data_IF_593048482491
#
_entry.id   IF_593048482491
#
_cell.length_a   1.000
_cell.length_b   1.000
_cell.length_c   1.000
_cell.angle_alpha   90.00
_cell.angle_beta   90.00
_cell.angle_gamma   90.00
#
_symmetry.space_group_name_H-M   'P 1'
#
loop_
_entity.id
_entity.type
_entity.pdbx_description
1 polymer ?
#
# COMPACT_ATOMS: atom_id res chain seq x y z
N UNK A 1 -27.38 13.78 31.40
CA UNK A 1 -28.03 13.51 29.59
C UNK A 1 -26.78 14.68 28.32
N UNK A 2 -26.63 13.80 27.25
CA UNK A 2 -25.85 14.41 26.77
C UNK A 2 -26.58 16.16 26.27
N UNK A 3 -25.44 16.99 25.99
CA UNK A 3 -25.94 17.95 26.04
C UNK A 3 -26.26 17.88 24.55
N UNK A 4 -27.75 18.84 24.52
CA UNK A 4 -28.56 19.03 23.04
C UNK A 4 -27.39 19.31 22.27
N UNK A 5 -26.88 19.43 20.88
CA UNK A 5 -26.15 19.73 20.25
C UNK A 5 -26.80 21.18 19.80
N UNK A 6 -25.99 22.08 19.91
CA UNK A 6 -26.70 23.09 18.76
C UNK A 6 -25.82 22.99 17.69
N UNK A 7 -26.76 24.20 16.50
CA UNK A 7 -26.46 24.04 14.53
C UNK A 7 -25.11 24.24 14.73
N UNK A 8 -24.64 25.12 15.62
CA UNK A 8 -23.15 25.04 15.39
C UNK A 8 -22.30 24.18 15.96
N UNK A 9 -22.47 23.13 16.43
CA UNK A 9 -22.17 21.76 17.25
C UNK A 9 -22.22 20.41 15.90
N UNK A 10 -23.42 20.57 15.65
CA UNK A 10 -23.64 19.74 14.18
C UNK A 10 -22.67 20.26 13.52
N UNK A 11 -22.31 21.25 12.62
CA UNK A 11 -21.42 21.66 11.54
C UNK A 11 -20.33 21.12 11.93
N UNK A 12 -19.85 21.77 13.39
CA UNK A 12 -18.78 21.13 13.68
C UNK A 12 -18.29 19.54 13.53
N UNK A 13 -19.52 19.07 14.04
CA UNK A 13 -19.20 17.59 14.07
C UNK A 13 -19.51 16.82 12.62
N UNK A 14 -20.54 18.19 11.35
CA UNK A 14 -20.04 17.04 10.05
C UNK A 14 -18.96 17.53 9.50
N UNK A 15 -18.10 18.60 9.61
CA UNK A 15 -16.70 19.06 9.82
C UNK A 15 -15.99 18.33 9.62
N UNK A 16 -15.70 17.94 10.93
CA UNK A 16 -14.87 16.87 11.34
C UNK A 16 -15.00 15.39 10.85
N UNK A 17 -16.20 15.01 10.76
CA UNK A 17 -16.97 13.98 9.68
C UNK A 17 -16.13 13.56 8.76
N UNK A 18 -16.73 14.52 7.70
CA UNK A 18 -16.35 14.63 6.33
C UNK A 18 -14.38 14.63 6.01
N UNK A 19 -14.10 15.42 7.10
CA UNK A 19 -12.65 16.17 6.69
C UNK A 19 -11.64 14.31 7.24
N UNK A 20 -12.43 13.72 8.43
CA UNK A 20 -11.70 12.30 9.02
C UNK A 20 -12.12 11.37 7.91
N UNK A 21 -13.07 11.50 7.24
CA UNK A 21 -13.31 9.84 6.05
C UNK A 21 -12.88 10.48 4.95
N UNK A 22 -12.33 11.79 4.62
CA UNK A 22 -11.69 11.91 3.39
C UNK A 22 -10.10 11.85 3.64
N UNK A 23 -9.82 12.06 5.09
CA UNK A 23 -8.52 11.58 5.36
C UNK A 23 -7.57 10.33 5.12
N UNK A 24 -9.17 9.30 5.64
CA UNK A 24 -8.47 8.07 6.19
C UNK A 24 -8.87 7.07 4.72
N UNK A 25 -9.68 7.77 3.87
CA UNK A 25 -10.18 6.82 2.19
C UNK A 25 -8.54 7.53 1.26
N UNK A 26 -8.42 8.76 1.56
CA UNK A 26 -7.38 9.41 0.64
C UNK A 26 -6.33 7.99 1.30
N UNK A 27 -5.85 8.14 2.65
CA UNK A 27 -4.57 7.41 2.75
C UNK A 27 -4.95 6.04 1.99
N UNK A 28 -5.80 5.33 2.42
CA UNK A 28 -6.25 4.22 2.44
C UNK A 28 -6.40 3.71 0.79
N UNK A 29 -6.46 4.68 -0.38
CA UNK A 29 -6.71 4.50 -1.46
C UNK A 29 -5.21 4.75 -2.41
N UNK A 30 -4.33 5.73 -1.46
CA UNK A 30 -2.67 5.49 -1.83
C UNK A 30 -2.04 4.69 -1.25
N UNK A 31 -2.12 3.74 -0.26
CA UNK A 31 -1.68 2.71 0.22
C UNK A 31 -1.71 1.82 -1.14
N UNK A 32 -3.19 1.77 -1.49
CA UNK A 32 -3.30 0.65 -2.52
C UNK A 32 -2.92 1.03 -3.67
N UNK A 33 -3.32 2.38 -4.10
CA UNK A 33 -2.40 2.48 -5.54
C UNK A 33 -0.93 1.94 -5.25
N UNK A 34 -0.47 2.48 -4.34
CA UNK A 34 1.57 1.95 -4.07
C UNK A 34 1.80 0.96 -3.87
N UNK A 35 0.58 -0.01 -3.27
CA UNK A 35 0.37 -1.76 -3.42
C UNK A 35 0.70 -1.95 -5.03
N UNK A 36 -0.42 -1.84 -5.39
CA UNK A 36 -0.57 -2.36 -7.23
C UNK A 36 0.68 -1.56 -7.71
N UNK A 37 1.11 -1.00 -7.92
CA UNK A 37 2.16 -0.12 -8.07
C UNK A 37 3.54 -0.85 -8.05
N UNK A 38 3.63 -1.30 -7.49
CA UNK A 38 5.16 -2.09 -6.56
C UNK A 38 4.63 -2.83 -6.85
N UNK A 39 3.58 -3.79 -6.95
CA UNK A 39 3.70 -5.44 -7.76
C UNK A 39 3.48 -5.37 -9.09
N UNK A 40 3.41 -4.68 -10.07
CA UNK A 40 3.13 -4.50 -11.34
C UNK A 40 4.44 -4.01 -11.69
N UNK A 41 5.73 -3.56 -10.78
CA UNK A 41 6.90 -2.94 -10.93
C UNK A 41 7.46 -4.58 -10.52
N UNK A 42 7.54 -5.65 -9.72
CA UNK A 42 7.80 -6.68 -9.53
C UNK A 42 7.75 -7.63 -10.70
N UNK A 43 5.98 -7.32 -11.20
CA UNK A 43 5.79 -8.41 -12.49
C UNK A 43 6.80 -8.09 -13.50
N UNK A 44 6.39 -6.65 -13.92
CA UNK A 44 7.50 -6.45 -15.17
C UNK A 44 9.19 -6.80 -15.14
N UNK A 45 9.52 -6.67 -13.86
CA UNK A 45 10.67 -7.56 -13.84
C UNK A 45 10.80 -9.25 -13.68
N UNK A 46 9.19 -9.78 -13.02
CA UNK A 46 9.51 -11.24 -13.04
C UNK A 46 9.36 -11.74 -14.75
N UNK A 47 8.53 -10.95 -15.46
CA UNK A 47 8.05 -11.74 -16.76
C UNK A 47 9.43 -11.42 -17.54
N UNK A 48 10.71 -11.17 -17.14
CA UNK A 48 11.47 -11.53 -18.42
C UNK A 48 12.73 -12.11 -17.05
N UNK A 49 13.12 -13.40 -17.87
CA UNK A 49 14.01 -14.11 -16.72
C UNK A 49 15.34 -13.11 -16.48
N UNK A 50 15.58 -12.36 -15.56
CA UNK A 50 16.76 -11.90 -14.76
C UNK A 50 18.34 -12.28 -15.40
N UNK A 51 18.93 -12.16 -16.11
CA UNK A 51 19.99 -12.63 -16.43
C UNK A 51 21.37 -12.42 -15.63
N UNK A 52 22.23 -13.08 -15.33
CA UNK A 52 23.35 -12.54 -14.21
C UNK A 52 24.27 -13.28 -14.37
N UNK A 53 25.31 -12.24 -15.13
CA UNK A 53 26.85 -12.79 -15.78
C UNK A 53 27.24 -13.42 -13.99
N UNK A 54 28.24 -14.68 -13.80
CA UNK A 54 28.90 -15.04 -12.73
C UNK A 54 30.00 -15.22 -13.35
N UNK A 55 31.59 -14.29 -12.98
CA UNK A 55 32.45 -14.92 -13.63
C UNK A 55 33.56 -14.87 -12.01
N UNK A 56 34.34 -15.97 -12.60
CA UNK A 56 35.02 -17.11 -11.40
C UNK A 56 36.73 -16.74 -12.04
N UNK A 57 37.21 -15.24 -11.54
CA UNK A 57 38.36 -15.21 -11.56
C UNK A 57 40.10 -14.93 -10.09
N UNK A 58 40.21 -15.52 -10.22
CA UNK A 58 41.14 -15.18 -8.83
C UNK A 58 40.64 -15.62 -7.59
N UNK A 59 40.44 -16.37 -7.72
CA UNK A 59 39.31 -17.40 -6.68
C UNK A 59 38.54 -16.31 -5.95
N UNK A 60 37.85 -15.11 -6.47
CA UNK A 60 36.68 -14.73 -6.40
C UNK A 60 35.69 -14.68 -7.59
N UNK A 61 34.45 -15.13 -6.97
CA UNK A 61 33.04 -15.09 -7.77
C UNK A 61 32.86 -13.26 -7.78
N UNK A 62 32.26 -12.58 -9.06
CA UNK A 62 32.07 -11.58 -9.33
C UNK A 62 30.83 -11.52 -9.82
N UNK A 63 29.16 -10.91 -9.66
CA UNK A 63 28.36 -10.94 -10.66
C UNK A 63 28.15 -9.71 -10.90
N UNK A 64 27.58 -9.81 -12.29
CA UNK A 64 27.32 -8.83 -12.67
C UNK A 64 25.37 -8.69 -13.66
N UNK A 65 24.97 -7.86 -14.03
CA UNK A 65 23.84 -7.64 -14.42
C UNK A 65 22.78 -7.70 -13.31
N UNK A 66 22.86 -7.81 -11.68
CA UNK A 66 22.14 -7.79 -10.54
C UNK A 66 20.56 -6.58 -10.85
N UNK A 67 19.68 -7.08 -11.00
CA UNK A 67 18.29 -5.28 -11.08
C UNK A 67 18.15 -5.07 -9.70
N UNK A 68 19.29 -3.83 -9.52
CA UNK A 68 19.01 -2.95 -8.13
C UNK A 68 17.56 -2.78 -8.04
N UNK A 69 16.74 -2.26 -9.17
CA UNK A 69 14.85 -2.44 -9.14
C UNK A 69 14.18 -3.28 -8.73
N UNK A 70 14.36 -4.12 -8.36
CA UNK A 70 13.85 -5.06 -7.22
C UNK A 70 13.41 -4.55 -5.81
N UNK A 71 15.20 -4.06 -5.28
CA UNK A 71 14.67 -3.75 -3.88
C UNK A 71 13.97 -2.33 -2.96
N UNK A 72 14.08 -1.67 -4.00
CA UNK A 72 13.29 -0.53 -3.28
C UNK A 72 11.95 -0.52 -3.76
N UNK A 73 11.45 -1.52 -4.69
CA UNK A 73 9.48 -1.89 -4.81
C UNK A 73 9.44 -3.15 -3.69
N UNK A 74 10.22 -3.98 -3.23
CA UNK A 74 10.52 -5.03 -2.22
C UNK A 74 10.43 -4.69 -1.12
N UNK A 75 10.91 -3.47 -0.80
CA UNK A 75 11.51 -3.00 0.51
C UNK A 75 9.95 -2.22 0.72
N UNK A 76 9.28 -1.38 -0.15
CA UNK A 76 7.75 -0.69 -0.24
C UNK A 76 6.96 -1.73 0.15
N UNK A 77 7.17 -2.89 -0.20
CA UNK A 77 5.76 -3.80 0.27
C UNK A 77 6.30 -4.20 1.15
N UNK A 78 7.26 -4.49 2.01
CA UNK A 78 7.50 -4.78 2.95
C UNK A 78 6.31 -3.33 4.24
N UNK A 79 6.89 -2.17 3.93
CA UNK A 79 6.11 -1.25 4.59
C UNK A 79 4.53 -1.13 4.49
N UNK A 80 4.46 -1.68 2.95
CA UNK A 80 2.75 -1.55 2.88
C UNK A 80 2.34 -2.80 3.98
N UNK A 81 2.78 -4.10 4.21
CA UNK A 81 2.20 -4.89 4.29
C UNK A 81 2.61 -5.07 6.03
N UNK A 82 3.26 -4.28 6.49
CA UNK A 82 3.33 -3.78 8.45
C UNK A 82 2.31 -2.53 8.45
N UNK A 83 2.27 -1.88 8.04
CA UNK A 83 0.92 -0.96 7.22
C UNK A 83 -0.40 -1.96 7.67
N UNK A 84 -0.73 -2.98 6.83
CA UNK A 84 -1.83 -3.71 6.76
C UNK A 84 -2.11 -4.68 7.95
N UNK A 85 -0.62 -4.67 9.10
CA UNK A 85 -0.66 -5.41 9.77
C UNK A 85 -0.83 -6.49 9.38
N UNK A 86 -0.08 -7.66 8.15
CA UNK A 86 0.09 -8.35 7.86
C UNK A 86 1.54 -9.23 8.30
N UNK A 87 1.02 -11.04 9.31
CA UNK A 87 2.31 -11.30 9.49
C UNK A 87 3.28 -12.08 8.28
N UNK A 88 4.32 -11.11 8.22
CA UNK A 88 5.69 -11.50 7.03
C UNK A 88 6.18 -13.11 7.87
N UNK A 89 6.54 -13.39 8.73
CA UNK A 89 7.08 -14.64 8.91
C UNK A 89 6.98 -15.43 7.81
N UNK A 90 8.19 -15.94 7.32
CA UNK A 90 8.17 -16.88 6.22
C UNK A 90 7.73 -16.78 4.82
N UNK A 91 6.82 -15.80 4.41
CA UNK A 91 6.86 -14.82 3.08
C UNK A 91 7.53 -15.19 2.25
N UNK A 92 6.70 -15.31 1.31
CA UNK A 92 8.01 -15.23 0.17
C UNK A 92 8.25 -13.52 -0.42
N UNK A 93 7.95 -12.88 0.16
CA UNK A 93 8.15 -11.14 0.11
C UNK A 93 9.25 -11.25 1.06
N UNK A 94 9.52 -11.61 2.71
CA UNK A 94 10.45 -11.73 3.41
C UNK A 94 11.38 -12.44 2.78
N UNK A 95 11.93 -13.48 2.52
CA UNK A 95 12.70 -14.09 1.84
C UNK A 95 13.31 -13.63 0.28
N UNK A 96 12.57 -13.34 -0.18
CA UNK A 96 12.71 -12.42 -1.39
C UNK A 96 13.99 -11.09 -1.30
N UNK A 97 13.10 -10.48 0.17
CA UNK A 97 14.09 -9.30 0.21
C UNK A 97 15.70 -9.26 1.10
N UNK A 98 15.48 -10.30 2.04
CA UNK A 98 16.40 -10.68 1.83
C UNK A 98 17.64 -11.69 1.15
N UNK A 99 17.49 -12.45 0.31
CA UNK A 99 17.90 -12.33 -0.84
C UNK A 99 18.68 -11.58 -1.29
N UNK A 100 17.79 -10.40 -1.77
CA UNK A 100 18.24 -9.46 -2.59
C UNK A 100 19.81 -8.71 -1.95
N UNK A 101 19.11 -8.17 -0.12
CA UNK A 101 20.24 -7.91 0.53
C UNK A 101 21.56 -8.67 1.01
N UNK A 102 20.90 -9.61 1.14
CA UNK A 102 22.26 -10.79 1.22
C UNK A 102 23.28 -10.97 -0.30
N UNK A 103 22.49 -11.13 -1.46
CA UNK A 103 23.23 -11.27 -2.70
C UNK A 103 23.69 -9.75 -3.44
N UNK A 104 23.20 -8.59 -3.09
CA UNK A 104 23.52 -7.57 -3.41
C UNK A 104 24.70 -7.06 -2.62
N UNK A 105 24.71 -7.53 -1.63
CA UNK A 105 26.22 -7.32 -0.80
C UNK A 105 27.20 -7.78 -1.42
N UNK A 106 27.21 -9.41 -1.59
CA UNK A 106 28.22 -10.45 -2.63
C UNK A 106 28.80 -10.05 -3.58
N UNK A 107 28.16 -9.25 -4.65
CA UNK A 107 28.22 -8.71 -5.88
C UNK A 107 29.49 -7.84 -5.79
N UNK A 108 30.10 -7.50 -4.97
CA UNK A 108 31.42 -6.47 -4.71
C UNK A 108 32.99 -7.26 -4.34
N UNK A 109 33.12 -8.05 -4.48
CA UNK A 109 34.19 -9.44 -4.14
C UNK A 109 34.09 -10.33 -3.06
N UNK A 110 34.04 -11.74 -3.63
CA UNK A 110 33.92 -12.93 -2.37
C UNK A 110 35.32 -13.55 -2.47
N UNK A 111 35.66 -14.05 -0.82
CA UNK A 111 36.62 -14.90 -0.90
C UNK A 111 36.13 -16.47 -1.07
N UNK A 112 37.03 -17.88 -1.57
CA UNK A 112 36.27 -19.10 -1.56
C UNK A 112 35.81 -19.52 -0.86
N UNK A 113 35.77 -19.30 0.22
CA UNK A 113 34.74 -19.63 1.75
C UNK A 113 33.62 -19.03 1.62
N UNK A 114 33.57 -17.47 1.13
CA UNK A 114 32.44 -17.54 1.10
C UNK A 114 31.31 -17.66 -0.27
N UNK A 115 32.61 -17.70 -1.25
CA UNK A 115 32.10 -17.95 -2.00
C UNK A 115 31.08 -19.37 -2.20
N UNK A 116 31.92 -20.75 -1.10
CA UNK A 116 31.33 -22.18 -1.03
C UNK A 116 30.21 -21.73 0.17
N UNK A 117 30.12 -20.60 0.67
CA UNK A 117 28.68 -20.31 1.71
C UNK A 117 27.88 -19.78 0.92
N UNK A 118 27.87 -19.45 -0.32
CA UNK A 118 27.14 -18.35 -1.09
C UNK A 118 26.65 -19.72 -2.26
N UNK A 119 27.67 -20.67 -2.21
CA UNK A 119 27.03 -22.19 -3.42
C UNK A 119 26.40 -22.37 -2.85
N UNK A 120 26.34 -22.63 -1.23
CA UNK A 120 25.30 -23.58 -0.02
C UNK A 120 24.21 -22.61 -0.31
N UNK A 121 24.30 -21.06 0.09
CA UNK A 121 23.09 -20.42 0.01
C UNK A 121 22.61 -20.40 -1.38
N UNK A 122 23.22 -20.10 -2.45
CA UNK A 122 22.37 -20.43 -4.42
C UNK A 122 21.99 -21.79 -4.04
N UNK A 123 22.68 -22.93 -3.71
CA UNK A 123 21.50 -24.01 -3.40
C UNK A 123 20.23 -23.54 -2.38
N UNK A 124 20.23 -23.20 -1.34
CA UNK A 124 18.80 -22.49 -0.63
C UNK A 124 18.49 -21.30 -1.12
N UNK A 125 18.99 -21.07 -2.17
CA UNK A 125 18.16 -20.01 -3.07
C UNK A 125 18.01 -20.25 -4.99
N UNK A 126 17.80 -21.61 -4.61
CA UNK A 126 17.54 -22.73 -5.76
C UNK A 126 16.01 -21.99 -6.49
N UNK A 127 15.54 -21.95 -4.67
CA UNK A 127 13.83 -21.50 -5.14
C UNK A 127 13.78 -20.13 -5.29
N UNK A 128 15.25 -19.42 -4.46
CA UNK A 128 14.83 -17.84 -5.56
C UNK A 128 15.40 -17.31 -6.95
N UNK A 129 16.46 -18.91 -7.40
CA UNK A 129 16.70 -18.84 -8.34
C UNK A 129 15.08 -18.88 -9.36
N UNK A 130 14.11 -19.69 -9.23
CA UNK A 130 12.94 -20.03 -9.29
C UNK A 130 11.90 -19.53 -9.66
N UNK A 131 11.63 -18.97 -7.85
CA UNK A 131 10.93 -17.41 -7.57
C UNK A 131 11.09 -16.31 -8.46
N UNK A 132 12.07 -15.92 -8.98
CA UNK A 132 13.29 -14.70 -9.88
C UNK A 132 12.81 -15.40 -11.59
N UNK A 133 12.89 -16.37 -11.87
CA UNK A 133 13.19 -17.24 -12.96
C UNK A 133 14.15 -16.64 -13.08
N UNK A 134 15.34 -16.90 -12.96
CA UNK A 134 16.64 -16.54 -12.65
C UNK A 134 17.30 -17.24 -13.79
N UNK A 135 18.07 -17.03 -14.91
CA UNK A 135 18.99 -17.35 -15.81
C UNK A 135 20.03 -17.13 -15.57
N UNK A 136 21.43 -18.31 -15.52
CA UNK A 136 22.70 -18.44 -15.10
C UNK A 136 23.48 -18.61 -16.20
N UNK A 137 24.73 -18.18 -16.46
CA UNK A 137 25.19 -18.21 -17.55
C UNK A 137 26.06 -19.30 -17.23
N UNK A 138 26.89 -19.96 -18.39
CA UNK A 138 27.73 -21.00 -17.69
C UNK A 138 29.18 -21.07 -17.21
N UNK A 139 29.33 -21.49 -16.19
CA UNK A 139 30.41 -22.19 -15.32
C UNK A 139 31.01 -21.30 -13.83
N UNK A 140 31.47 -21.32 -13.58
CA UNK A 140 32.23 -23.19 -12.79
C UNK A 140 31.46 -23.65 -11.44
N UNK A 141 30.46 -24.48 -11.99
CA UNK A 141 29.29 -25.16 -10.80
C UNK A 141 29.96 -26.61 -10.42
N UNK A 142 29.54 -26.44 -8.86
CA UNK A 142 30.01 -27.88 -8.25
C UNK A 142 29.31 -29.13 -9.08
N UNK A 143 30.03 -30.29 -9.56
CA UNK A 143 29.95 -30.96 -9.93
C UNK A 143 28.53 -31.69 -10.07
N UNK A 144 28.46 -31.88 -8.83
CA UNK A 144 26.83 -32.15 -8.52
C UNK A 144 25.47 -31.28 -8.62
N UNK A 145 25.53 -30.26 -8.45
CA UNK A 145 25.28 -29.27 -9.13
C UNK A 145 24.34 -29.07 -10.67
N UNK A 146 25.45 -29.22 -11.25
CA UNK A 146 25.56 -29.51 -13.01
C UNK A 146 24.66 -30.69 -13.04
N UNK A 147 24.87 -31.68 -12.38
CA UNK A 147 24.39 -33.59 -12.36
C UNK A 147 22.58 -32.75 -12.42
N UNK A 148 22.63 -32.22 -10.98
CA UNK A 148 21.20 -31.79 -10.40
C UNK A 148 20.16 -30.46 -11.53
N UNK A 149 20.91 -29.69 -12.39
CA UNK A 149 20.63 -28.48 -13.01
C UNK A 149 20.06 -29.17 -14.18
N UNK A 150 20.96 -30.37 -14.66
CA UNK A 150 20.90 -30.81 -16.34
C UNK A 150 19.70 -32.15 -15.79
N UNK A 151 19.59 -32.34 -14.64
CA UNK A 151 18.95 -33.92 -14.41
C UNK A 151 17.23 -33.21 -14.50
N UNK A 152 16.96 -31.93 -13.68
CA UNK A 152 15.81 -31.37 -14.14
C UNK A 152 15.00 -30.62 -14.78
N UNK A 153 16.32 -29.89 -15.27
CA UNK A 153 16.16 -29.52 -16.94
C UNK A 153 15.31 -30.60 -18.11
N UNK A 154 15.48 -32.01 -18.08
CA UNK A 154 14.94 -32.98 -18.71
C UNK A 154 13.80 -33.73 -18.25
N UNK A 155 13.27 -33.51 -17.02
CA UNK A 155 12.24 -33.82 -16.34
C UNK A 155 10.93 -33.00 -16.08
N UNK A 156 9.52 -33.37 -16.19
CA UNK A 156 8.60 -32.78 -16.52
C UNK A 156 8.01 -32.40 -15.14
N UNK A 157 7.96 -33.19 -14.20
CA UNK A 157 6.95 -33.38 -12.86
C UNK A 157 7.50 -33.20 -11.76
N UNK A 158 7.39 -32.13 -11.01
CA UNK A 158 8.07 -31.95 -9.27
C UNK A 158 8.60 -33.24 -8.57
N UNK A 159 7.30 -34.16 -8.83
CA UNK A 159 8.04 -35.90 -8.01
C UNK A 159 9.08 -36.29 -8.76
N UNK A 160 9.41 -36.57 -9.56
CA UNK A 160 10.37 -37.07 -10.53
C UNK A 160 11.56 -35.94 -10.00
N UNK A 161 11.79 -35.08 -10.21
CA UNK A 161 12.52 -33.69 -9.87
C UNK A 161 13.17 -34.18 -8.25
N UNK A 162 12.33 -33.98 -7.20
CA UNK A 162 12.06 -34.52 -5.98
C UNK A 162 13.11 -35.91 -5.89
N UNK A 163 12.69 -36.88 -6.41
CA UNK A 163 13.36 -38.52 -6.58
C UNK A 163 14.58 -38.28 -7.28
N UNK A 164 14.97 -36.99 -8.50
CA UNK A 164 16.70 -36.80 -9.01
C UNK A 164 17.36 -36.04 -7.41
N UNK A 165 16.82 -35.24 -6.80
CA UNK A 165 17.60 -34.58 -5.46
C UNK A 165 17.90 -35.50 -4.46
N UNK A 166 16.93 -36.30 -4.26
CA UNK A 166 17.03 -37.44 -2.80
C UNK A 166 17.95 -37.90 -3.44
N UNK A 167 18.37 -38.56 -4.67
CA UNK A 167 19.24 -39.66 -5.11
C UNK A 167 21.00 -39.13 -4.85
N UNK A 168 20.80 -37.58 -5.50
CA UNK A 168 22.41 -36.87 -6.02
C UNK A 168 22.48 -36.62 -4.61
N UNK A 169 22.04 -35.84 -3.50
CA UNK A 169 22.07 -35.74 -2.27
C UNK A 169 21.59 -36.37 -1.07
N UNK A 170 21.85 -37.63 -1.42
CA UNK A 170 21.50 -38.82 -0.50
C UNK A 170 22.58 -39.32 0.84
N UNK A 171 23.37 -38.24 0.45
CA UNK A 171 24.52 -38.05 1.54
C UNK A 171 24.73 -36.93 2.76
N UNK A 172 23.77 -35.91 2.32
CA UNK A 172 23.51 -35.42 3.13
C UNK A 172 22.30 -35.44 4.43
N UNK A 173 22.62 -34.82 5.54
CA UNK A 173 22.18 -34.62 6.99
C UNK A 173 20.53 -34.70 6.64
N UNK A 174 19.95 -35.75 6.95
CA UNK A 174 18.20 -36.35 7.11
C UNK A 174 17.20 -34.72 7.33
N UNK A 175 17.83 -33.93 8.50
CA UNK A 175 16.91 -32.62 8.19
C UNK A 175 17.39 -31.62 7.14
N UNK A 176 18.86 -31.54 6.76
CA UNK A 176 18.93 -30.40 5.52
C UNK A 176 18.12 -31.16 4.76
N UNK A 177 17.69 -32.59 4.05
CA UNK A 177 17.65 -32.77 2.96
C UNK A 177 15.87 -32.45 3.02
N UNK A 178 15.28 -32.57 4.38
CA UNK A 178 14.05 -32.58 4.60
C UNK A 178 13.62 -30.99 4.01
N UNK A 179 14.50 -30.11 5.23
CA UNK A 179 14.46 -28.95 5.32
C UNK A 179 14.40 -28.03 3.30
N UNK A 180 15.28 -28.24 2.63
CA UNK A 180 15.16 -28.65 1.19
C UNK A 180 14.40 -28.99 0.33
N UNK A 181 13.78 -30.09 0.87
CA UNK A 181 12.98 -30.73 -0.33
C UNK A 181 11.47 -30.26 0.11
N UNK A 182 11.44 -29.66 1.54
CA UNK A 182 9.74 -28.32 1.48
C UNK A 182 10.39 -26.71 0.88
N UNK A 183 11.70 -26.60 0.93
CA UNK A 183 11.75 -25.85 0.36
C UNK A 183 11.54 -25.45 -1.09
N UNK A 184 12.34 -26.76 -1.86
CA UNK A 184 12.52 -26.89 -3.24
C UNK A 184 11.44 -27.07 -4.69
N UNK A 185 10.48 -27.82 -3.72
CA UNK A 185 9.25 -29.02 -4.06
C UNK A 185 8.19 -28.20 -4.26
N UNK A 186 7.70 -27.72 -2.87
CA UNK A 186 6.50 -26.52 -2.32
C UNK A 186 6.81 -25.21 -2.59
N UNK A 187 7.37 -24.89 -3.86
CA UNK A 187 7.40 -23.39 -3.88
C UNK A 187 6.14 -22.39 -4.05
N UNK A 188 5.89 -21.16 -2.91
CA UNK A 188 4.82 -20.24 -3.18
C UNK A 188 6.03 -19.31 -4.18
N UNK A 189 5.40 -19.37 -5.22
CA UNK A 189 5.78 -18.04 -6.47
C UNK A 189 5.44 -16.91 -5.37
N UNK A 190 6.79 -15.59 -5.41
CA UNK A 190 6.69 -14.65 -5.11
C UNK A 190 5.18 -14.27 -6.12
N UNK A 191 5.26 -13.78 -6.88
CA UNK A 191 3.99 -13.32 -8.13
C UNK A 191 2.85 -13.86 -7.50
N UNK A 192 2.87 -15.20 -7.44
CA UNK A 192 1.60 -15.35 -7.00
C UNK A 192 0.74 -15.06 -5.73
N UNK A 193 1.66 -14.97 -4.97
CA UNK A 193 1.70 -14.77 -2.87
C UNK A 193 1.35 -13.36 -3.20
N UNK A 194 2.06 -11.97 -4.19
CA UNK A 194 1.70 -10.83 -4.32
C UNK A 194 0.13 -10.49 -4.85
N UNK A 195 0.22 -11.26 -5.64
CA UNK A 195 -1.35 -11.41 -6.06
C UNK A 195 -2.51 -11.80 -5.24
N UNK A 196 -2.18 -12.48 -4.60
CA UNK A 196 -3.56 -13.08 -4.06
C UNK A 196 -3.35 -12.15 -2.56
N UNK A 197 -2.38 -11.73 -2.15
CA UNK A 197 -2.17 -10.86 -1.42
C UNK A 197 -2.73 -9.44 -1.86
N UNK A 198 -2.61 -9.07 -3.07
CA UNK A 198 -3.23 -8.00 -3.82
C UNK A 198 -4.80 -7.93 -3.39
N UNK A 199 -5.18 -9.12 -4.34
CA UNK A 199 -6.63 -9.18 -3.98
C UNK A 199 -7.35 -9.49 -2.89
N UNK A 200 -6.80 -9.91 -1.90
CA UNK A 200 -7.55 -9.58 -0.48
C UNK A 200 -7.39 -8.72 0.04
N UNK A 201 -6.12 -7.46 -0.13
CA UNK A 201 -5.93 -6.02 0.11
C UNK A 201 -7.01 -5.11 -0.47
N UNK A 202 -7.33 -5.49 -1.81
CA UNK A 202 -8.57 -4.94 -2.50
C UNK A 202 -9.91 -5.19 -1.89
N UNK A 203 -9.95 -6.43 -1.56
CA UNK A 203 -11.43 -6.87 -1.11
C UNK A 203 -11.53 -5.96 0.16
N UNK A 204 -10.94 -6.08 1.27
CA UNK A 204 -10.55 -5.68 2.68
C UNK A 204 -10.60 -4.17 2.20
N UNK A 205 -10.21 -3.43 1.53
CA UNK A 205 -10.34 -1.77 1.12
C UNK A 205 -11.32 -1.91 1.04
N UNK A 206 -11.84 -2.62 -0.04
CA UNK A 206 -13.52 -1.87 -0.20
C UNK A 206 -14.25 -2.46 0.21
N UNK A 207 -14.46 -3.19 1.42
CA UNK A 207 -15.31 -3.47 2.63
C UNK A 207 -14.98 -2.51 3.84
N UNK A 208 -13.83 -1.92 3.83
CA UNK A 208 -13.25 -0.91 4.61
C UNK A 208 -14.04 0.20 4.87
N UNK A 209 -13.85 0.67 3.19
CA UNK A 209 -14.21 1.96 3.36
C UNK A 209 -15.98 2.26 2.65
N UNK A 210 -16.54 0.96 2.53
CA UNK A 210 -17.63 0.77 2.73
C UNK A 210 -18.61 1.23 4.26
N UNK A 211 -17.92 0.77 5.08
CA UNK A 211 -18.15 0.94 6.28
C UNK A 211 -17.89 1.85 7.28
N UNK A 212 -16.87 2.98 6.45
CA UNK A 212 -15.64 3.62 6.72
C UNK A 212 -16.74 5.13 7.48
N UNK A 213 -17.51 5.52 6.55
CA UNK A 213 -18.53 7.05 7.29
C UNK A 213 -19.32 6.37 8.31
N UNK A 214 -19.83 5.22 8.05
CA UNK A 214 -20.64 5.25 9.55
C UNK A 214 -19.87 5.30 10.61
N UNK A 215 -18.72 4.62 10.48
CA UNK A 215 -17.72 3.90 11.88
C UNK A 215 -17.48 6.05 12.47
N UNK A 216 -16.57 6.91 10.73
CA UNK A 216 -16.41 8.03 11.36
C UNK A 216 -17.70 8.59 11.83
N UNK A 217 -18.60 8.29 11.27
CA UNK A 217 -20.20 9.45 12.20
C UNK A 217 -20.34 9.11 13.52
N UNK A 218 -20.46 7.70 14.05
CA UNK A 218 -20.23 7.67 14.93
C UNK A 218 -19.39 7.59 16.49
N UNK A 219 -18.00 7.80 15.67
CA UNK A 219 -17.05 8.07 16.67
C UNK A 219 -16.78 9.60 16.67
N UNK A 220 -17.14 10.27 15.97
CA UNK A 220 -17.40 11.80 15.89
C UNK A 220 -18.32 12.44 16.84
N UNK A 221 -19.38 11.59 16.15
CA UNK A 221 -21.13 11.77 17.53
C UNK A 221 -20.39 11.25 19.41
N UNK A 222 -19.92 10.40 19.27
CA UNK A 222 -19.35 9.69 20.97
C UNK A 222 -17.96 10.69 21.19
N UNK A 223 -17.74 12.22 20.49
CA UNK A 223 -16.42 12.76 21.05
C UNK A 223 -16.44 12.98 22.25
N UNK A 224 -17.55 13.54 22.89
CA UNK A 224 -17.53 14.01 24.03
C UNK A 224 -17.79 12.74 24.95
N UNK A 225 -18.11 11.89 24.93
CA UNK A 225 -18.73 10.68 25.94
C UNK A 225 -16.72 9.75 26.03
N UNK A 226 -17.11 9.65 27.17
CA UNK A 226 -16.17 8.53 28.04
C UNK A 226 -15.98 7.14 27.67
N UNK A 227 -17.64 6.72 26.99
CA UNK A 227 -17.94 5.48 26.62
C UNK A 227 -18.25 6.08 25.15
N UNK A 228 -18.51 4.58 24.26
CA UNK A 228 -19.76 5.45 23.11
C UNK A 228 -20.94 4.67 24.05
N UNK A 229 -21.80 5.22 23.22
CA UNK A 229 -22.92 5.85 23.16
C UNK A 229 -23.93 5.61 22.44
N UNK A 230 -24.77 4.95 22.20
CA UNK A 230 -26.01 4.95 21.54
C UNK A 230 -26.33 5.85 21.32
N UNK A 231 -25.87 6.91 20.57
CA UNK A 231 -26.56 8.42 20.09
C UNK A 231 -27.37 8.18 18.51
N UNK A 232 -28.51 8.27 18.46
CA UNK A 232 -29.27 9.03 17.38
C UNK A 232 -28.49 10.30 16.74
N UNK A 233 -27.82 9.71 15.11
CA UNK A 233 -27.58 10.99 14.70
C UNK A 233 -29.11 12.29 14.47
N UNK A 234 -28.31 13.53 14.78
CA UNK A 234 -29.60 14.37 14.40
C UNK A 234 -29.90 14.59 13.09
N UNK A 235 -31.02 14.73 12.73
CA UNK A 235 -31.47 14.37 11.15
C UNK A 235 -30.66 15.68 10.05
N UNK A 236 -29.78 16.79 11.24
CA UNK A 236 -29.26 17.87 10.12
C UNK A 236 -27.84 17.47 10.30
N UNK A 237 -27.25 16.63 10.73
CA UNK A 237 -26.12 16.03 10.59
C UNK A 237 -25.77 15.36 9.62
N UNK A 238 -26.66 14.38 9.16
CA UNK A 238 -26.83 13.46 8.43
C UNK A 238 -27.31 13.85 6.84
N UNK A 239 -28.08 15.02 7.00
CA UNK A 239 -28.36 15.80 5.73
C UNK A 239 -27.03 16.70 5.25
N UNK A 240 -25.99 16.91 6.27
CA UNK A 240 -24.58 17.57 5.43
C UNK A 240 -23.91 16.77 5.05
N UNK A 241 -23.48 15.65 5.71
CA UNK A 241 -22.95 14.75 5.42
C UNK A 241 -23.12 14.25 4.27
N UNK A 242 -24.02 13.52 3.90
CA UNK A 242 -24.51 12.75 2.92
C UNK A 242 -24.98 13.87 1.46
N UNK A 243 -25.67 14.58 1.69
CA UNK A 243 -25.75 15.48 0.80
C UNK A 243 -24.56 16.13 0.61
N UNK A 244 -23.69 16.60 1.09
CA UNK A 244 -22.08 16.98 0.26
C UNK A 244 -21.54 16.06 -0.27
N UNK A 245 -21.35 14.43 0.26
CA UNK A 245 -21.01 13.25 -0.75
C UNK A 245 -21.40 13.41 -1.80
N UNK A 246 -22.71 13.26 -1.31
CA UNK A 246 -23.61 12.72 -2.70
C UNK A 246 -23.29 14.08 -4.16
N UNK A 247 -23.08 15.47 -3.44
CA UNK A 247 -23.26 16.37 -4.70
C UNK A 247 -21.81 16.84 -4.72
N UNK A 248 -20.69 16.34 -4.14
CA UNK A 248 -19.57 16.21 -4.61
C UNK A 248 -18.46 17.59 -5.57
N UNK A 249 -18.48 16.48 -6.47
CA UNK A 249 -18.48 16.96 -7.99
C UNK A 249 -18.93 18.17 -8.72
N UNK A 250 -20.29 18.77 -8.35
CA UNK A 250 -21.20 19.37 -8.37
C UNK A 250 -21.17 20.51 -7.49
N UNK A 251 -20.51 20.58 -6.70
CA UNK A 251 -19.91 21.53 -5.23
C UNK A 251 -18.50 21.88 -5.93
N UNK A 252 -17.66 21.21 -6.19
CA UNK A 252 -16.09 21.60 -6.16
C UNK A 252 -16.61 22.22 -8.27
N UNK A 253 -17.28 21.62 -8.90
CA UNK A 253 -17.60 22.48 -10.20
C UNK A 253 -18.13 24.09 -9.98
N UNK A 254 -18.70 23.84 -8.93
CA UNK A 254 -19.33 25.35 -8.72
C UNK A 254 -18.27 26.38 -7.78
N UNK A 255 -17.94 25.59 -6.70
CA UNK A 255 -16.50 26.72 -6.33
C UNK A 255 -15.17 26.94 -7.38
N UNK A 256 -14.61 26.18 -8.44
CA UNK A 256 -13.57 26.67 -8.49
C UNK A 256 -13.33 28.03 -9.74
N UNK A 257 -15.04 28.07 -10.55
CA UNK A 257 -14.58 29.60 -10.72
C UNK A 257 -14.09 30.94 -10.11
N UNK A 258 -14.32 30.54 -8.67
CA UNK A 258 -13.93 31.53 -7.59
C UNK A 258 -12.48 31.16 -6.78
N UNK A 259 -12.08 30.12 -7.20
CA UNK A 259 -10.32 30.26 -6.89
C UNK A 259 -9.12 31.11 -7.87
N UNK A 260 -8.38 30.81 -7.06
CA UNK A 260 -7.22 31.96 -7.76
C UNK A 260 -6.99 31.47 -9.81
N UNK A 261 -6.46 32.21 -10.45
CA UNK A 261 -6.39 31.32 -11.91
C UNK A 261 -5.18 30.25 -11.64
N UNK A 262 -4.46 30.34 -10.45
CA UNK A 262 -3.33 29.43 -10.10
C UNK A 262 -3.28 27.96 -8.85
N UNK A 263 -4.86 28.30 -9.00
CA UNK A 263 -4.98 27.19 -7.89
C UNK A 263 -6.19 26.11 -7.93
N UNK A 264 -5.72 25.15 -8.48
CA UNK A 264 -6.75 23.95 -8.31
C UNK A 264 -7.33 23.94 -7.04
N UNK A 265 -8.73 23.11 -6.95
CA UNK A 265 -9.75 22.31 -5.89
C UNK A 265 -8.69 21.64 -5.11
N UNK A 266 -7.93 20.66 -5.78
CA UNK A 266 -7.01 19.73 -5.02
C UNK A 266 -5.64 20.32 -4.71
N UNK A 267 -5.05 21.51 -5.10
CA UNK A 267 -4.43 22.38 -4.21
C UNK A 267 -4.68 22.67 -2.51
N UNK A 268 -5.62 23.19 -2.18
CA UNK A 268 -6.36 23.60 -1.24
C UNK A 268 -6.24 22.06 -0.24
N UNK A 269 -6.03 22.63 0.80
CA UNK A 269 -6.16 21.38 2.45
C UNK A 269 -6.80 21.16 2.14
N UNK A 270 -6.80 19.80 3.14
CA UNK A 270 -8.63 19.34 3.53
C UNK A 270 -9.69 19.66 4.07
N UNK A 271 -8.95 20.50 4.71
CA UNK A 271 -9.57 21.21 5.85
C UNK A 271 -10.60 22.50 4.86
N UNK A 272 -9.84 22.84 4.41
CA UNK A 272 -10.50 24.45 3.28
C UNK A 272 -11.54 23.26 2.52
N UNK A 273 -11.31 22.45 2.07
CA UNK A 273 -11.72 21.71 1.19
C UNK A 273 -13.40 21.07 1.56
N UNK A 274 -13.28 20.62 2.76
CA UNK A 274 -14.25 20.56 3.56
C UNK A 274 -15.29 21.57 4.14
N UNK A 275 -14.59 22.53 4.40
CA UNK A 275 -14.99 23.89 4.90
C UNK A 275 -16.09 24.47 3.97
N UNK A 276 -15.28 24.24 2.36
CA UNK A 276 -15.77 24.91 1.54
C UNK A 276 -17.11 24.46 0.58
N UNK A 277 -16.72 22.95 0.65
CA UNK A 277 -18.30 21.97 0.12
C UNK A 277 -19.26 22.17 1.27
N UNK A 278 -19.09 22.13 2.67
CA UNK A 278 -20.22 22.13 3.72
C UNK A 278 -20.72 23.32 3.21
N UNK A 279 -20.37 24.49 3.52
CA UNK A 279 -20.67 26.04 3.42
C UNK A 279 -21.34 25.91 1.80
N UNK A 280 -20.59 26.00 0.61
CA UNK A 280 -21.79 25.66 -0.62
C UNK A 280 -22.79 24.74 -0.85
N UNK A 281 -23.05 23.68 0.58
CA UNK A 281 -23.87 22.45 0.36
C UNK A 281 -24.88 23.07 1.06
N UNK A 282 -24.71 23.89 1.71
CA UNK A 282 -25.99 24.77 2.74
C UNK A 282 -26.52 26.11 2.17
N UNK A 283 -25.83 26.50 1.25
CA UNK A 283 -26.11 27.77 0.71
C UNK A 283 -26.99 27.19 -0.80
N UNK A 284 -26.66 25.94 -1.33
CA UNK A 284 -27.51 25.65 -2.58
C UNK A 284 -28.06 24.66 -2.14
N UNK A 285 -28.64 24.01 -1.46
CA UNK A 285 -29.46 22.73 -0.82
C UNK A 285 -29.83 22.44 0.37
N UNK A 286 -30.07 23.82 1.11
CA UNK A 286 -30.65 23.50 2.36
C UNK A 286 -31.68 24.76 2.66
N UNK A 287 -32.48 24.95 3.89
CA UNK A 287 -32.74 26.02 4.01
C UNK A 287 -32.09 27.32 4.92
N UNK A 288 -31.02 27.06 4.83
CA UNK A 288 -29.97 28.03 5.96
C UNK A 288 -30.09 29.29 5.22
N UNK A 289 -30.39 30.06 5.72
CA UNK A 289 -30.32 31.56 4.58
C UNK A 289 -28.40 31.86 4.59
N UNK A 290 -28.31 31.97 3.14
CA UNK A 290 -27.15 32.16 2.79
C UNK A 290 -25.89 32.88 3.39
N UNK A 291 -26.32 33.96 4.44
CA UNK A 291 -25.64 34.41 4.89
C UNK A 291 -25.15 34.08 6.24
N UNK A 292 -25.98 33.26 7.08
CA UNK A 292 -25.86 32.47 8.13
C UNK A 292 -25.01 30.89 7.91
N UNK A 293 -25.07 30.81 6.14
CA UNK A 293 -24.20 29.50 5.64
C UNK A 293 -22.63 30.13 6.17
N UNK A 294 -23.05 30.94 5.07
CA UNK A 294 -21.22 31.72 5.64
C UNK A 294 -20.46 32.11 6.68
N UNK A 295 -21.61 32.64 7.58
CA UNK A 295 -20.67 33.08 8.82
C UNK A 295 -20.29 31.54 9.43
N UNK A 296 -20.83 31.04 9.32
CA UNK A 296 -20.87 29.62 9.92
C UNK A 296 -19.80 28.59 9.43
N UNK A 297 -19.71 28.71 8.34
CA UNK A 297 -18.29 28.32 7.31
C UNK A 297 -17.19 28.98 8.11
N UNK A 298 -17.33 30.38 7.77
CA UNK A 298 -16.24 31.33 8.33
C UNK A 298 -15.76 31.17 9.82
N UNK A 299 -16.91 30.90 10.93
CA UNK A 299 -16.49 30.46 12.15
C UNK A 299 -15.85 29.13 12.30
N UNK A 300 -16.37 28.22 11.62
CA UNK A 300 -15.68 27.05 11.18
C UNK A 300 -14.34 27.35 11.47
N UNK A 301 -14.11 27.92 10.35
CA UNK A 301 -12.30 27.96 9.88
C UNK A 301 -11.49 28.14 10.84
N UNK A 302 -12.39 29.15 11.74
CA UNK A 302 -11.30 29.98 12.99
C UNK A 302 -11.08 28.75 14.12
N UNK A 303 -11.90 27.79 13.81
CA UNK A 303 -11.55 26.38 15.30
C UNK A 303 -10.50 25.43 14.21
N UNK A 304 -10.44 25.20 13.14
CA UNK A 304 -9.37 24.57 12.12
C UNK A 304 -8.54 25.25 11.36
N UNK A 305 -8.47 26.30 11.19
CA UNK A 305 -7.65 26.43 10.33
C UNK A 305 -6.91 27.94 10.75
N UNK A 306 -5.45 28.85 9.46
CA UNK A 306 -5.26 29.72 9.95
C UNK A 306 -5.90 30.53 9.51
N UNK A 307 -5.96 31.94 10.38
CA UNK A 307 -6.68 33.68 9.70
C UNK A 307 -6.79 33.51 8.30
N UNK A 308 -5.60 32.85 7.19
CA UNK A 308 -5.73 33.51 5.91
C UNK A 308 -6.79 32.51 4.80
N UNK A 309 -6.95 31.63 5.64
CA UNK A 309 -7.92 30.44 5.58
C UNK A 309 -9.17 31.12 5.51
N UNK A 310 -9.44 31.65 6.80
CA UNK A 310 -10.61 32.37 7.42
C UNK A 310 -11.22 33.22 6.09
N UNK A 311 -10.15 34.09 5.69
CA UNK A 311 -10.15 35.37 4.75
C UNK A 311 -10.02 34.78 3.70
N UNK A 312 -10.27 33.59 3.26
CA UNK A 312 -10.18 32.65 2.25
C UNK A 312 -11.34 31.95 1.74
N UNK A 313 -11.91 31.53 2.49
CA UNK A 313 -13.19 30.70 2.68
C UNK A 313 -14.17 31.81 2.73
N UNK A 314 -13.85 32.90 3.59
CA UNK A 314 -15.71 34.01 3.21
C UNK A 314 -15.00 34.61 1.61
N UNK A 315 -13.89 35.04 1.24
CA UNK A 315 -14.44 35.42 0.05
C UNK A 315 -14.93 34.21 -0.72
N UNK A 316 -13.86 33.05 -0.88
CA UNK A 316 -15.19 32.14 -2.09
C UNK A 316 -16.50 31.98 -1.56
N UNK A 317 -16.84 31.24 -0.29
CA UNK A 317 -18.31 31.71 -0.31
C UNK A 317 -19.67 32.90 -0.51
N UNK A 318 -18.64 34.04 -0.14
CA UNK A 318 -19.81 35.23 -0.51
C UNK A 318 -19.93 35.28 -1.93
N UNK A 319 -19.21 34.88 -3.09
CA UNK A 319 -19.72 34.95 -4.01
C UNK A 319 -20.39 34.02 -4.61
N UNK A 320 -20.70 32.64 -4.11
CA UNK A 320 -21.96 32.01 -4.53
C UNK A 320 -23.32 32.44 -3.98
N UNK A 321 -23.37 33.57 -3.05
CA UNK A 321 -24.85 33.91 -3.15
C UNK A 321 -25.13 35.15 -4.06
N UNK A 322 -26.32 34.84 -4.14
CA UNK A 322 -27.04 36.23 -4.91
C UNK A 322 -27.05 37.43 -4.67
N UNK A 323 -27.03 38.35 -5.16
CA UNK A 323 -27.39 39.69 -4.77
C UNK A 323 -28.42 40.18 -5.17
#
# INVERSE_FOLDING_TARGET
>A
MPKKLTQHDIRQRAVQTLYSYHVQREMSDEVMKNFQFNVGKIDAILDRPPRFEVDYQDERITVRGFQKRFTSSLSQLVEIYDILGIALDHSALVKANDFVRDFGGYAKKMRDNEALELYTGVFSNLNFVRLFSIDLEETPTPQKVLEFLRAIAQKNTAQDQLETFNKIFSLAHGNIREKYTLEFFEPVLLQKELHHMLDEAALKHTQNNRKLLDITKRFVLNYDNEKPLEIEAPDYFDTLIDGVLNDEAALQTMISPYLSEKWSFERLTMIERVILLVGAYEITATQTPDVVAVNEAVELSKDFSDVKSTRFINGVLTHLIKK
#
